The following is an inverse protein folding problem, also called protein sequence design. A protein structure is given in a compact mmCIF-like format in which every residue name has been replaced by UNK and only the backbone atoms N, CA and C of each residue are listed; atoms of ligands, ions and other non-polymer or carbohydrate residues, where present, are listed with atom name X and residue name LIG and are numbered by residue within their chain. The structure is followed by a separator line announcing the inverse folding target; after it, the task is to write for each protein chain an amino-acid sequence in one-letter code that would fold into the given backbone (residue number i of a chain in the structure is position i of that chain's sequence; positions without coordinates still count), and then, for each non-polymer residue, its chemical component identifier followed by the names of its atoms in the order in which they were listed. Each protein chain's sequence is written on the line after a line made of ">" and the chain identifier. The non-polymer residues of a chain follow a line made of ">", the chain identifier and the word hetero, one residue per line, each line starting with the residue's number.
data_IF_683497457692
#
_entry.id   IF_683497457692
#
_cell.length_a   1.000
_cell.length_b   1.000
_cell.length_c   1.000
_cell.angle_alpha   90.00
_cell.angle_beta   90.00
_cell.angle_gamma   90.00
#
_symmetry.space_group_name_H-M   'P 1'
#
loop_
_entity.id
_entity.type
_entity.pdbx_description
1 polymer ?
#
# COMPACT_ATOMS: atom_id res chain seq x y z
N UNK A 1 -32.83 -7.59 -43.66
CA UNK A 1 -31.47 -8.12 -45.47
C UNK A 1 -31.25 -6.79 -45.60
N UNK A 2 -29.80 -6.15 -45.16
CA UNK A 2 -28.55 -6.65 -45.94
C UNK A 2 -28.26 -5.50 -46.77
N UNK A 3 -26.89 -5.21 -46.64
CA UNK A 3 -26.35 -4.00 -47.50
C UNK A 3 -26.44 -2.83 -47.62
N UNK A 4 -26.05 -2.17 -47.42
CA UNK A 4 -24.59 -1.20 -47.75
C UNK A 4 -24.39 -0.67 -49.36
N UNK A 5 -23.61 0.52 -49.30
CA UNK A 5 -22.99 1.73 -50.49
C UNK A 5 -23.61 2.16 -51.21
N UNK A 6 -23.35 3.38 -51.71
CA UNK A 6 -23.52 4.17 -52.80
C UNK A 6 -22.49 5.37 -52.34
N UNK A 7 -21.32 5.33 -52.81
CA UNK A 7 -20.81 6.19 -53.72
C UNK A 7 -20.56 7.76 -53.30
N UNK A 8 -19.45 7.90 -53.37
CA UNK A 8 -18.29 8.14 -54.01
C UNK A 8 -18.30 9.55 -55.19
N UNK A 9 -17.69 10.04 -55.29
CA UNK A 9 -17.00 11.05 -56.32
C UNK A 9 -17.83 12.73 -56.25
N UNK A 10 -17.31 13.96 -56.04
CA UNK A 10 -15.59 14.42 -56.85
C UNK A 10 -15.50 15.35 -56.10
N UNK A 11 -13.97 15.66 -55.58
CA UNK A 11 -13.19 16.72 -56.10
C UNK A 11 -13.62 18.36 -56.04
N UNK A 12 -12.40 18.73 -54.97
CA UNK A 12 -11.55 20.25 -54.57
C UNK A 12 -12.11 21.52 -54.94
N UNK A 13 -11.81 22.13 -53.77
CA UNK A 13 -10.59 22.40 -53.47
C UNK A 13 -10.22 23.58 -52.39
N UNK A 14 -9.00 23.66 -52.02
CA UNK A 14 -8.66 23.98 -50.88
C UNK A 14 -8.94 25.41 -50.19
N UNK A 15 -9.38 25.92 -49.06
CA UNK A 15 -8.09 26.77 -48.51
C UNK A 15 -8.52 26.47 -46.68
N UNK A 16 -7.71 25.79 -45.98
CA UNK A 16 -7.78 26.05 -44.67
C UNK A 16 -7.33 27.32 -44.17
N UNK A 17 -8.42 28.20 -43.02
CA UNK A 17 -8.10 28.65 -42.58
C UNK A 17 -8.61 27.87 -40.94
N UNK A 18 -8.40 28.22 -39.86
CA UNK A 18 -7.73 28.10 -38.44
C UNK A 18 -9.35 28.40 -37.58
N UNK A 19 -9.39 27.54 -36.40
CA UNK A 19 -10.40 27.34 -35.77
C UNK A 19 -10.59 25.90 -35.21
N UNK A 20 -9.97 25.38 -34.14
CA UNK A 20 -9.84 25.76 -32.85
C UNK A 20 -8.91 24.71 -32.13
N UNK A 21 -7.63 25.29 -31.68
CA UNK A 21 -7.05 24.98 -30.45
C UNK A 21 -7.76 24.90 -29.34
N UNK A 22 -9.29 24.28 -28.93
CA UNK A 22 -9.32 23.54 -27.56
C UNK A 22 -8.59 22.34 -27.16
N UNK A 23 -7.48 22.51 -26.77
CA UNK A 23 -6.97 22.30 -25.52
C UNK A 23 -8.05 20.96 -24.57
N UNK A 24 -8.16 19.79 -25.08
CA UNK A 24 -8.72 18.76 -23.73
C UNK A 24 -7.85 19.18 -22.44
N UNK A 25 -8.93 19.29 -21.43
CA UNK A 25 -8.30 19.65 -20.26
C UNK A 25 -8.23 17.94 -20.56
N UNK A 26 -6.54 17.47 -19.85
CA UNK A 26 -6.02 16.40 -19.56
C UNK A 26 -6.51 17.11 -17.64
N UNK A 27 -8.10 16.03 -17.52
CA UNK A 27 -8.37 16.28 -15.62
C UNK A 27 -6.92 15.38 -15.61
N UNK A 28 -5.84 15.86 -14.73
CA UNK A 28 -5.25 15.26 -14.08
C UNK A 28 -5.74 14.93 -12.50
N UNK A 29 -5.84 13.43 -13.37
CA UNK A 29 -6.04 12.22 -12.05
C UNK A 29 -4.79 12.97 -10.87
N UNK A 30 -5.40 13.40 -10.02
CA UNK A 30 -5.01 13.72 -8.65
C UNK A 30 -5.52 12.45 -7.67
N UNK A 31 -3.83 11.27 -8.00
CA UNK A 31 -4.08 10.71 -6.78
C UNK A 31 -3.19 11.40 -6.00
N UNK A 32 -3.83 11.49 -5.21
CA UNK A 32 -3.44 11.83 -3.75
C UNK A 32 -1.92 11.57 -3.29
N UNK A 33 -1.01 12.16 -3.48
CA UNK A 33 0.37 11.47 -3.67
C UNK A 33 0.56 10.71 -2.12
N UNK A 34 -0.40 10.59 -1.49
CA UNK A 34 -0.09 10.21 0.17
C UNK A 34 -1.17 8.73 -0.20
N UNK A 35 -1.98 8.44 -1.05
CA UNK A 35 -2.50 7.24 -1.34
C UNK A 35 -1.39 6.26 -1.99
N UNK A 36 -0.58 7.02 -2.70
CA UNK A 36 0.54 6.28 -3.02
C UNK A 36 1.80 5.59 -2.51
N UNK A 37 1.94 6.24 -0.80
CA UNK A 37 2.61 6.09 -0.25
C UNK A 37 2.24 4.75 1.15
N UNK A 38 0.99 5.61 1.16
CA UNK A 38 0.35 4.01 1.75
C UNK A 38 0.19 2.89 1.32
N UNK A 39 0.20 2.96 -0.58
CA UNK A 39 0.46 1.30 -1.12
C UNK A 39 1.94 1.12 -0.49
N UNK A 40 2.64 2.13 -1.10
CA UNK A 40 4.16 1.58 -0.81
C UNK A 40 4.70 1.19 0.48
N UNK A 41 3.81 1.23 1.62
CA UNK A 41 4.33 1.32 2.91
C UNK A 41 3.76 -0.12 3.10
N UNK A 42 2.58 -0.30 2.44
CA UNK A 42 1.88 -1.87 2.77
C UNK A 42 2.87 -2.91 1.99
N UNK A 43 3.94 -2.74 0.92
CA UNK A 43 4.42 -3.37 0.11
C UNK A 43 5.54 -3.56 1.11
N UNK A 44 6.42 -2.62 1.72
CA UNK A 44 7.61 -2.85 2.76
C UNK A 44 7.12 -3.39 3.71
N UNK A 45 5.91 -2.87 4.15
CA UNK A 45 5.74 -4.38 5.36
C UNK A 45 5.17 -5.45 4.60
N UNK A 46 4.78 -6.03 3.86
CA UNK A 46 4.96 -7.49 3.40
C UNK A 46 6.27 -7.80 2.91
N UNK A 47 6.94 -7.07 2.87
CA UNK A 47 8.34 -7.66 2.78
C UNK A 47 9.11 -7.74 4.00
N UNK A 48 8.46 -6.98 4.60
CA UNK A 48 9.09 -7.25 6.08
C UNK A 48 8.49 -8.47 7.01
N UNK A 49 7.17 -8.64 6.82
CA UNK A 49 6.79 -9.82 7.16
C UNK A 49 7.12 -11.07 6.74
N UNK A 50 7.51 -10.96 5.30
CA UNK A 50 8.02 -12.21 4.02
C UNK A 50 9.78 -12.61 5.25
N UNK A 51 10.48 -11.55 5.47
CA UNK A 51 11.73 -11.39 5.74
C UNK A 51 11.74 -12.17 7.29
N UNK A 52 10.64 -11.50 8.09
CA UNK A 52 10.46 -11.81 9.38
C UNK A 52 10.26 -13.35 9.46
N UNK A 53 9.40 -13.82 8.77
CA UNK A 53 8.44 -15.26 9.14
C UNK A 53 9.71 -16.39 8.48
N UNK A 54 10.50 -16.24 7.52
CA UNK A 54 11.57 -16.77 6.97
C UNK A 54 12.34 -17.20 7.79
N UNK A 55 12.92 -16.05 8.83
CA UNK A 55 13.99 -15.84 9.63
C UNK A 55 13.84 -16.64 11.04
N UNK A 56 12.63 -16.62 10.88
CA UNK A 56 12.30 -16.89 12.49
C UNK A 56 11.59 -18.53 12.09
N UNK A 57 11.52 -18.83 11.17
CA UNK A 57 10.95 -20.29 10.82
C UNK A 57 9.10 -20.46 10.71
N UNK A 58 8.52 -19.38 10.49
CA UNK A 58 7.31 -19.44 10.96
C UNK A 58 6.25 -19.92 9.80
N UNK A 59 6.95 -19.89 8.96
CA UNK A 59 6.03 -20.12 7.57
C UNK A 59 5.89 -21.91 7.61
N UNK A 60 5.15 -22.58 6.94
CA UNK A 60 5.23 -23.76 6.58
C UNK A 60 5.90 -24.01 6.00
N UNK A 61 6.19 -25.15 4.87
CA UNK A 61 7.16 -25.54 3.72
C UNK A 61 6.38 -25.02 2.76
N UNK A 62 4.76 -24.87 2.39
CA UNK A 62 4.33 -24.29 1.45
C UNK A 62 4.30 -23.06 1.80
N UNK A 63 4.39 -22.31 2.36
CA UNK A 63 4.65 -21.03 3.17
C UNK A 63 6.23 -20.23 2.14
N UNK A 64 7.08 -21.16 2.75
CA UNK A 64 8.10 -21.21 2.14
C UNK A 64 8.20 -20.72 0.58
N UNK A 65 8.00 -22.09 -0.16
CA UNK A 65 7.70 -22.03 -1.28
C UNK A 65 6.79 -20.87 -2.05
N UNK A 66 6.11 -19.71 -1.10
CA UNK A 66 5.20 -18.51 -1.98
C UNK A 66 5.67 -17.68 -0.81
N UNK A 67 6.84 -17.47 -0.28
CA UNK A 67 6.93 -16.45 0.71
C UNK A 67 6.53 -15.27 0.37
N UNK A 68 6.82 -14.61 -0.76
CA UNK A 68 6.07 -13.25 -1.42
C UNK A 68 4.49 -12.88 -1.53
N UNK A 69 3.68 -14.19 -1.63
CA UNK A 69 2.93 -13.69 -1.36
C UNK A 69 2.11 -14.18 0.06
N UNK A 70 2.81 -14.74 1.02
CA UNK A 70 2.24 -14.66 2.25
C UNK A 70 2.37 -13.69 2.90
N UNK A 71 3.29 -13.18 2.24
CA UNK A 71 4.33 -11.62 2.97
C UNK A 71 2.94 -10.90 3.31
N UNK A 72 2.71 -10.58 1.54
CA UNK A 72 1.61 -9.72 1.04
C UNK A 72 0.17 -9.68 1.51
N UNK A 73 0.01 -11.56 1.70
CA UNK A 73 -1.19 -11.80 2.70
C UNK A 73 -1.27 -11.37 4.20
N UNK A 74 0.10 -11.02 4.87
CA UNK A 74 -0.12 -10.92 6.17
C UNK A 74 -0.35 -9.22 6.23
N UNK A 75 0.26 -8.78 5.33
CA UNK A 75 0.06 -7.26 4.98
C UNK A 75 -0.83 -6.41 5.01
N UNK A 76 -1.44 -7.40 3.98
CA UNK A 76 -2.86 -6.83 3.05
C UNK A 76 -3.96 -7.24 4.76
N UNK A 77 -3.90 -8.32 5.34
CA UNK A 77 -4.59 -8.60 6.34
C UNK A 77 -4.61 -7.51 7.95
N UNK A 78 -3.38 -7.44 8.08
CA UNK A 78 -2.57 -5.97 9.00
C UNK A 78 -3.47 -5.01 8.95
N UNK A 79 -2.71 -4.41 7.36
CA UNK A 79 -3.45 -2.99 6.92
C UNK A 79 -4.92 -2.89 7.60
N UNK A 80 -5.80 -3.86 7.09
CA UNK A 80 -7.34 -3.58 7.42
C UNK A 80 -7.54 -3.29 9.13
N UNK A 81 -6.55 -3.66 9.97
CA UNK A 81 -6.97 -3.58 11.51
C UNK A 81 -5.96 -2.52 11.55
N UNK A 82 -5.00 -1.75 11.06
CA UNK A 82 -4.35 -0.77 11.29
C UNK A 82 -5.08 0.41 10.73
N UNK A 83 -5.49 0.22 9.37
CA UNK A 83 -6.44 1.29 8.78
C UNK A 83 -8.07 1.33 9.91
N UNK A 84 -8.50 0.65 10.25
CA UNK A 84 -9.60 1.12 10.90
C UNK A 84 -9.19 1.34 12.54
N UNK A 85 -7.97 0.92 13.13
CA UNK A 85 -7.32 1.73 13.89
C UNK A 85 -7.38 3.08 13.94
N UNK A 86 -6.51 3.44 12.59
CA UNK A 86 -6.52 5.01 12.23
C UNK A 86 -7.49 5.49 12.04
N UNK A 87 -8.79 5.25 11.40
CA UNK A 87 -9.78 6.09 11.55
C UNK A 87 -10.93 6.17 12.85
N UNK A 88 -10.92 5.31 13.41
CA UNK A 88 -11.26 5.08 14.37
C UNK A 88 -10.59 6.92 15.65
N UNK A 89 -9.28 6.21 15.54
CA UNK A 89 -8.59 7.32 16.56
C UNK A 89 -8.76 8.87 16.20
N UNK A 90 -8.70 8.82 14.88
CA UNK A 90 -8.74 10.24 14.41
C UNK A 90 -10.70 10.89 14.61
N UNK A 91 -11.62 9.57 14.53
CA UNK A 91 -12.74 9.99 14.39
C UNK A 91 -13.39 10.43 16.21
N UNK A 92 -12.28 10.04 17.03
CA UNK A 92 -12.09 10.18 18.42
C UNK A 92 -11.39 11.36 18.96
N UNK A 93 -11.18 12.33 18.16
CA UNK A 93 -10.32 13.56 18.53
C UNK A 93 -8.95 13.26 18.37
N UNK A 94 -8.46 12.17 18.48
CA UNK A 94 -6.89 11.32 18.55
C UNK A 94 -6.11 11.86 17.31
N UNK A 95 -4.97 12.00 17.55
CA UNK A 95 -3.80 13.35 17.26
C UNK A 95 -3.16 11.68 16.60
N UNK A 96 -2.41 12.08 15.22
CA UNK A 96 -1.78 11.11 14.66
C UNK A 96 -0.84 10.63 15.51
N UNK A 97 -0.24 11.29 16.12
CA UNK A 97 0.99 11.02 16.98
C UNK A 97 0.45 10.01 18.12
N UNK A 98 -0.74 10.39 18.94
CA UNK A 98 -1.10 9.44 19.81
C UNK A 98 -1.62 7.95 19.01
N UNK A 99 -2.15 7.87 18.26
CA UNK A 99 -2.61 6.33 17.15
C UNK A 99 -0.99 5.91 17.27
N UNK A 100 0.13 6.66 16.37
CA UNK A 100 1.61 5.72 16.55
C UNK A 100 1.62 5.51 17.76
N UNK A 101 1.96 6.29 18.69
CA UNK A 101 2.24 5.65 20.14
C UNK A 101 1.63 4.64 20.49
N UNK A 102 0.30 4.58 20.04
CA UNK A 102 -0.49 3.34 20.89
C UNK A 102 0.15 1.71 19.96
N UNK A 103 0.09 2.20 18.56
CA UNK A 103 0.20 1.52 18.20
C UNK A 103 1.87 0.50 17.95
N UNK A 104 2.23 1.16 18.55
CA UNK A 104 3.82 0.69 18.75
C UNK A 104 4.46 0.31 19.82
N UNK A 105 3.25 0.63 20.86
CA UNK A 105 3.27 -0.46 22.21
C UNK A 105 2.73 -1.59 21.74
N UNK A 106 1.59 -1.41 21.11
CA UNK A 106 0.50 -2.72 21.12
C UNK A 106 1.45 -3.80 20.11
N UNK A 107 2.47 -2.96 19.06
CA UNK A 107 3.22 -3.90 18.29
C UNK A 107 4.40 -4.31 19.10
N UNK A 108 5.17 -3.61 19.71
CA UNK A 108 6.20 -4.41 20.67
C UNK A 108 5.35 -5.29 21.54
N UNK A 109 4.50 -5.35 22.14
CA UNK A 109 3.97 -6.16 22.62
C UNK A 109 3.71 -7.48 22.21
N UNK A 110 3.06 -7.43 20.95
CA UNK A 110 2.82 -8.61 19.80
C UNK A 110 4.61 -9.17 19.21
N UNK A 111 5.34 -8.38 18.95
CA UNK A 111 6.46 -8.56 18.18
C UNK A 111 7.85 -8.19 19.29
N UNK A 112 7.61 -9.19 20.50
CA UNK A 112 8.97 -9.05 21.21
C UNK A 112 9.61 -10.51 20.73
N UNK A 113 10.96 -10.65 20.49
CA UNK A 113 11.87 -11.40 20.20
C UNK A 113 12.10 -11.96 21.87
N UNK A 114 12.70 -11.49 22.45
CA UNK A 114 12.91 -11.87 24.26
C UNK A 114 11.55 -12.78 24.49
N UNK A 115 10.27 -12.54 24.13
CA UNK A 115 9.66 -13.46 24.44
C UNK A 115 9.54 -14.74 24.02
N UNK A 116 10.32 -15.02 22.68
CA UNK A 116 10.33 -16.41 22.76
C UNK A 116 11.58 -16.91 22.75
N UNK A 117 12.08 -17.92 23.13
CA UNK A 117 13.50 -18.51 23.38
C UNK A 117 13.72 -19.14 22.01
N UNK A 118 13.18 -19.47 21.22
CA UNK A 118 13.57 -19.57 20.16
C UNK A 118 14.43 -19.06 19.17
N UNK A 119 13.96 -17.84 19.20
CA UNK A 119 14.47 -16.47 18.31
C UNK A 119 16.19 -16.44 18.80
N UNK A 120 16.68 -17.03 18.32
CA UNK A 120 18.34 -16.89 19.03
C UNK A 120 19.06 -15.85 17.73
N UNK A 121 18.90 -15.90 16.55
CA UNK A 121 19.82 -15.51 15.50
C UNK A 121 19.41 -13.73 15.62
N UNK A 122 20.95 -13.10 15.69
CA UNK A 122 20.90 -11.87 15.02
C UNK A 122 19.95 -11.28 14.18
N UNK A 123 19.68 -12.08 13.06
CA UNK A 123 18.86 -11.30 11.83
C UNK A 123 17.35 -12.02 12.06
N UNK A 124 17.10 -12.90 12.74
CA UNK A 124 15.55 -12.59 13.36
C UNK A 124 15.51 -12.00 14.14
N UNK A 125 16.09 -11.27 15.44
CA UNK A 125 15.67 -10.54 16.17
C UNK A 125 15.97 -9.37 15.23
N UNK A 126 16.50 -8.98 14.15
CA UNK A 126 16.23 -7.48 13.32
C UNK A 126 15.17 -7.76 12.32
N UNK A 127 14.96 -8.80 12.28
CA UNK A 127 13.77 -8.25 11.00
C UNK A 127 12.70 -8.61 11.20
N UNK A 128 12.29 -8.97 13.00
CA UNK A 128 11.52 -8.45 14.07
C UNK A 128 11.23 -6.80 14.05
N UNK A 129 11.95 -6.63 14.84
CA UNK A 129 12.46 -4.69 14.24
C UNK A 129 12.04 -3.89 13.47
N UNK A 130 12.27 -4.75 12.39
CA UNK A 130 12.29 -4.44 10.71
C UNK A 130 10.51 -4.40 10.26
N UNK A 131 9.88 -5.42 10.66
CA UNK A 131 8.67 -5.77 10.48
C UNK A 131 7.84 -4.62 11.69
N UNK A 132 8.22 -4.52 12.46
CA UNK A 132 7.75 -3.13 13.93
C UNK A 132 7.64 -1.94 13.24
N UNK A 133 9.18 -1.43 12.46
CA UNK A 133 8.71 -0.34 12.18
C UNK A 133 8.66 -0.19 10.68
N UNK A 134 8.49 -1.40 9.49
CA UNK A 134 6.96 -1.25 8.54
C UNK A 134 5.76 -1.12 9.27
N UNK A 135 5.46 -1.29 9.98
CA UNK A 135 4.05 -1.44 10.62
C UNK A 135 3.56 0.61 10.71
N UNK A 136 4.84 0.91 11.89
CA UNK A 136 4.74 2.05 11.99
C UNK A 136 4.77 3.17 10.90
N UNK A 137 5.60 2.91 10.08
CA UNK A 137 6.18 3.57 8.55
C UNK A 137 4.43 3.44 8.13
N UNK A 138 3.72 2.48 8.19
CA UNK A 138 2.52 2.08 7.27
C UNK A 138 1.20 3.07 8.15
N UNK A 139 1.04 3.03 9.53
CA UNK A 139 0.43 3.91 9.86
C UNK A 139 0.52 5.42 10.18
N UNK A 140 2.08 5.41 10.02
CA UNK A 140 2.26 7.14 9.48
C UNK A 140 1.20 7.53 8.29
N UNK A 141 1.80 6.98 7.03
CA UNK A 141 1.71 7.24 5.90
C UNK A 141 -0.06 7.14 6.22
N UNK A 142 -0.82 6.36 6.68
CA UNK A 142 -2.16 6.19 6.63
C UNK A 142 -2.45 7.47 7.40
N UNK A 143 -1.78 7.71 8.21
CA UNK A 143 -2.48 8.60 8.89
C UNK A 143 -2.19 10.23 8.59
N UNK A 144 -1.25 10.37 7.48
CA UNK A 144 -1.01 11.39 6.73
C UNK A 144 -2.04 11.38 5.49
N UNK A 145 -2.46 10.67 4.86
CA UNK A 145 -3.50 10.25 4.05
C UNK A 145 -5.03 10.36 4.63
N UNK A 146 -5.24 10.43 5.64
CA UNK A 146 -6.11 10.70 6.10
C UNK A 146 -6.70 12.11 6.49
N UNK A 147 -5.41 12.78 7.02
CA UNK A 147 -5.83 14.42 7.30
C UNK A 147 -5.61 15.11 6.62
N UNK A 148 -4.76 14.99 5.03
CA UNK A 148 -5.22 15.86 4.16
C UNK A 148 -4.65 17.09 4.03
#
# INVERSE_FOLDING_TARGET
>A
MFYLAMDRMMRFKSMCCGLLLGALPFTSQVVHADEAKVMQAKFAMGEAFKKMALLTNSFTEKGKANSDVVGMQMAQQISVSLDDMVSQGLQHDGTCEQILQYSDRRTAELFNPDKDPSITSAAAKRSIENAKTSIHDYVAAQCENLQG
#
